data_IF_681641486295
#
_entry.id   IF_681641486295
#
_cell.length_a   1.000
_cell.length_b   1.000
_cell.length_c   1.000
_cell.angle_alpha   90.00
_cell.angle_beta   90.00
_cell.angle_gamma   90.00
#
_symmetry.space_group_name_H-M   'P 1'
#
loop_
_entity.id
_entity.type
_entity.pdbx_description
1 polymer ?
#
# COMPACT_ATOMS: atom_id res chain seq x y z
N UNK A 1 -34.97 8.01 22.40
CA UNK A 1 -34.70 8.43 21.40
C UNK A 1 -33.52 8.76 20.44
N UNK A 2 -33.10 9.78 21.53
CA UNK A 2 -32.14 10.57 20.89
C UNK A 2 -30.97 8.93 20.56
N UNK A 3 -31.02 8.18 21.38
CA UNK A 3 -30.27 7.31 21.42
C UNK A 3 -29.83 6.45 20.12
N UNK A 4 -31.25 5.78 19.60
CA UNK A 4 -31.03 5.21 18.35
C UNK A 4 -30.56 5.92 17.04
N UNK A 5 -31.02 7.32 17.46
CA UNK A 5 -30.40 8.41 15.96
C UNK A 5 -28.92 8.50 16.38
N UNK A 6 -28.14 8.21 17.08
CA UNK A 6 -26.65 8.07 17.34
C UNK A 6 -26.49 7.03 17.20
N UNK A 7 -26.93 5.84 17.61
CA UNK A 7 -25.93 4.43 16.95
C UNK A 7 -26.50 3.82 15.54
N UNK A 8 -27.57 4.72 14.70
CA UNK A 8 -27.58 4.38 13.34
C UNK A 8 -26.81 5.21 13.25
N UNK A 9 -26.21 6.61 13.39
CA UNK A 9 -24.89 7.42 12.54
C UNK A 9 -23.55 6.61 13.13
N UNK A 10 -22.88 5.83 14.42
CA UNK A 10 -22.28 5.07 14.83
C UNK A 10 -21.92 3.81 13.82
N UNK A 11 -23.13 3.75 13.74
CA UNK A 11 -22.77 1.93 12.43
C UNK A 11 -22.47 2.45 11.34
N UNK A 12 -23.34 3.86 10.31
CA UNK A 12 -22.41 4.20 8.96
C UNK A 12 -21.28 4.60 8.80
N UNK A 13 -20.91 5.45 10.47
CA UNK A 13 -19.73 5.82 10.43
C UNK A 13 -18.35 4.65 10.35
N UNK A 14 -19.01 3.60 11.21
CA UNK A 14 -18.40 2.30 11.20
C UNK A 14 -17.95 1.48 10.03
N UNK A 15 -19.16 1.74 9.34
CA UNK A 15 -18.98 0.92 7.95
C UNK A 15 -18.53 1.76 6.82
N UNK A 16 -18.29 2.83 6.93
CA UNK A 16 -17.84 3.66 6.07
C UNK A 16 -16.35 3.40 6.74
N UNK A 17 -15.68 3.59 7.13
CA UNK A 17 -14.20 3.53 8.32
C UNK A 17 -13.89 2.25 7.67
N UNK A 18 -14.99 1.02 7.97
CA UNK A 18 -14.27 -0.19 7.71
C UNK A 18 -14.11 -0.73 5.88
N UNK A 19 -15.18 -0.18 5.50
CA UNK A 19 -14.94 0.36 3.75
C UNK A 19 -13.44 0.77 2.97
N UNK A 20 -13.16 1.80 3.85
CA UNK A 20 -11.65 2.80 3.81
C UNK A 20 -10.94 2.27 3.82
N UNK A 21 -10.89 1.38 5.07
CA UNK A 21 -9.48 0.70 5.51
C UNK A 21 -9.28 -0.50 4.80
N UNK A 22 -10.53 -1.26 4.36
CA UNK A 22 -9.99 -2.11 3.38
C UNK A 22 -9.57 -1.80 1.90
N UNK A 23 -10.28 -0.86 1.50
CA UNK A 23 -9.96 -0.36 -0.32
C UNK A 23 -8.25 -0.21 0.04
N UNK A 24 -7.70 0.48 1.34
CA UNK A 24 -6.37 0.87 1.91
C UNK A 24 -5.51 -0.48 1.56
N UNK A 25 -6.02 -1.26 2.63
CA UNK A 25 -5.43 -2.43 2.70
C UNK A 25 -5.04 -3.27 1.98
N UNK A 26 -6.43 -3.70 0.49
CA UNK A 26 -6.32 -4.67 -0.44
C UNK A 26 -5.72 -3.84 -1.69
N UNK A 27 -5.69 -2.44 -1.38
CA UNK A 27 -4.66 -1.67 -2.63
C UNK A 27 -3.11 -2.13 -2.69
N UNK A 28 -2.86 -1.77 -0.98
CA UNK A 28 -1.32 -1.79 -0.96
C UNK A 28 -1.03 -3.39 -1.22
N UNK A 29 -2.29 -4.17 -0.79
CA UNK A 29 -1.38 -5.71 -1.06
C UNK A 29 -1.34 -6.40 -2.43
N UNK A 30 -2.30 -5.46 -3.55
CA UNK A 30 -2.70 -5.88 -4.61
C UNK A 30 -0.83 -5.33 -5.55
N UNK A 31 -0.82 -4.28 -5.02
CA UNK A 31 0.30 -3.40 -5.49
C UNK A 31 1.47 -4.34 -5.13
N UNK A 32 1.78 -4.63 -4.03
CA UNK A 32 2.86 -5.44 -3.53
C UNK A 32 3.18 -6.46 -4.38
N UNK A 33 2.28 -7.23 -4.33
CA UNK A 33 2.07 -8.26 -5.31
C UNK A 33 2.24 -8.24 -6.58
N UNK A 34 1.95 -7.28 -7.17
CA UNK A 34 2.62 -6.97 -8.56
C UNK A 34 4.02 -6.43 -8.26
N UNK A 35 3.88 -5.77 -7.76
CA UNK A 35 5.75 -5.36 -7.76
C UNK A 35 6.58 -6.36 -7.26
N UNK A 36 6.62 -7.30 -6.76
CA UNK A 36 6.99 -8.46 -6.40
C UNK A 36 7.41 -9.45 -7.45
N UNK A 37 5.91 -9.76 -8.24
CA UNK A 37 5.91 -10.45 -9.11
C UNK A 37 7.02 -10.11 -10.62
N UNK A 38 6.67 -8.89 -10.64
CA UNK A 38 7.06 -7.94 -11.93
C UNK A 38 9.15 -7.89 -11.29
N UNK A 39 9.61 -7.95 -10.28
CA UNK A 39 10.52 -7.95 -10.23
C UNK A 39 11.65 -9.63 -10.13
N UNK A 40 10.47 -10.16 -9.82
CA UNK A 40 10.79 -12.10 -10.17
C UNK A 40 11.08 -11.96 -11.50
N UNK A 41 10.40 -11.89 -12.04
CA UNK A 41 9.89 -11.65 -13.97
C UNK A 41 11.19 -11.10 -14.24
N UNK A 42 11.45 -9.74 -13.97
CA UNK A 42 12.54 -8.57 -14.72
C UNK A 42 13.73 -8.74 -14.11
N UNK A 43 14.31 -10.51 -13.08
CA UNK A 43 15.14 -10.29 -12.43
C UNK A 43 16.72 -10.67 -13.35
N UNK A 44 16.70 -11.21 -14.42
CA UNK A 44 17.33 -12.25 -15.68
C UNK A 44 17.46 -10.60 -16.75
N UNK A 45 16.33 -9.65 -16.47
CA UNK A 45 16.42 -9.15 -17.61
C UNK A 45 16.17 -7.82 -17.04
N UNK A 46 17.44 -6.95 -16.88
CA UNK A 46 17.54 -5.80 -15.88
C UNK A 46 17.39 -4.55 -17.61
N UNK A 47 16.15 -4.15 -17.75
CA UNK A 47 15.80 -2.82 -18.62
C UNK A 47 15.65 -1.59 -18.07
N UNK A 48 15.88 -0.86 -18.97
CA UNK A 48 15.35 0.55 -18.22
C UNK A 48 13.80 0.42 -18.08
N UNK A 49 13.31 0.18 -18.83
CA UNK A 49 11.67 -0.39 -19.10
C UNK A 49 11.51 -0.61 -17.93
N UNK A 50 11.89 -1.84 -17.83
CA UNK A 50 11.63 -3.35 -16.18
C UNK A 50 12.09 -1.88 -14.59
N UNK A 51 13.15 -1.06 -14.93
CA UNK A 51 13.64 -0.40 -13.74
C UNK A 51 12.24 0.57 -13.85
N UNK A 52 11.54 1.08 -14.65
CA UNK A 52 11.08 2.45 -14.89
C UNK A 52 9.76 1.83 -14.20
N UNK A 53 9.37 0.80 -14.34
CA UNK A 53 7.97 0.45 -14.18
C UNK A 53 7.72 -0.10 -12.35
N UNK A 54 9.20 -0.77 -12.12
CA UNK A 54 9.32 -1.02 -10.64
C UNK A 54 8.98 0.05 -9.82
N UNK A 55 9.89 1.27 -10.37
CA UNK A 55 10.20 2.32 -9.33
C UNK A 55 8.18 3.08 -9.35
N UNK A 56 7.55 3.38 -10.89
CA UNK A 56 6.25 3.59 -10.46
C UNK A 56 5.77 2.73 -9.75
N UNK A 57 5.44 1.23 -9.66
CA UNK A 57 4.77 1.14 -8.70
C UNK A 57 5.06 1.30 -7.60
N UNK A 58 6.60 1.18 -6.91
CA UNK A 58 6.59 1.69 -5.97
C UNK A 58 6.43 2.80 -5.09
N UNK A 59 6.01 3.81 -5.61
CA UNK A 59 5.92 5.41 -5.82
C UNK A 59 4.33 5.09 -5.64
N UNK A 60 3.41 4.50 -6.15
CA UNK A 60 1.97 3.98 -6.15
C UNK A 60 1.76 3.54 -4.48
N UNK A 61 2.99 2.18 -4.42
CA UNK A 61 2.78 1.94 -2.90
C UNK A 61 2.56 2.66 -1.87
N UNK A 62 3.79 3.33 -1.92
CA UNK A 62 4.39 4.54 -1.10
C UNK A 62 3.13 5.71 -1.20
N UNK A 63 2.49 6.37 -2.00
CA UNK A 63 1.25 7.15 -2.11
C UNK A 63 0.29 6.70 -1.17
N UNK A 64 -0.46 5.57 -1.81
CA UNK A 64 -1.29 4.48 -0.46
C UNK A 64 -1.28 4.21 0.49
N UNK A 65 0.04 3.90 1.34
CA UNK A 65 1.25 3.85 2.47
C UNK A 65 0.93 5.05 3.34
N UNK A 66 1.10 6.19 2.92
CA UNK A 66 1.34 7.62 2.98
C UNK A 66 -0.39 7.87 3.11
N UNK A 67 -1.25 7.85 2.24
CA UNK A 67 -2.63 8.39 2.79
C UNK A 67 -3.75 7.22 3.90
N UNK A 68 -3.13 6.16 3.82
CA UNK A 68 -3.51 5.90 4.85
C UNK A 68 -2.88 5.68 6.09
N UNK A 69 -2.09 5.95 6.47
CA UNK A 69 -1.51 6.59 7.84
C UNK A 69 -2.65 7.58 7.94
N UNK A 70 -2.32 9.04 7.18
CA UNK A 70 -3.16 9.96 7.24
C UNK A 70 -4.41 9.73 7.99
N UNK A 71 -5.04 9.00 7.72
CA UNK A 71 -6.35 7.99 7.67
C UNK A 71 -6.38 7.22 9.00
N UNK A 72 -5.21 6.97 9.28
CA UNK A 72 -5.08 5.80 10.63
C UNK A 72 -5.61 4.46 10.01
N UNK A 73 -4.89 4.33 8.58
CA UNK A 73 -5.34 2.80 8.69
C UNK A 73 -4.20 1.96 8.83
N UNK A 74 -3.13 2.64 8.53
CA UNK A 74 -1.76 2.37 9.06
C UNK A 74 -1.30 2.57 9.82
N UNK A 75 -0.46 1.88 10.61
CA UNK A 75 0.50 2.37 12.05
C UNK A 75 1.87 3.49 11.28
N UNK A 76 2.30 4.38 11.32
CA UNK A 76 3.38 5.24 11.11
C UNK A 76 4.44 4.07 10.79
N UNK A 77 4.79 3.44 12.14
CA UNK A 77 6.13 2.45 12.50
C UNK A 77 6.02 1.14 11.40
N UNK A 78 4.85 0.43 10.70
CA UNK A 78 4.33 -0.65 9.80
C UNK A 78 4.67 0.01 8.72
N UNK A 79 4.11 1.15 8.03
CA UNK A 79 4.05 1.88 6.93
C UNK A 79 5.80 2.42 6.55
N UNK A 80 6.32 2.75 7.79
CA UNK A 80 8.15 3.09 7.38
C UNK A 80 8.69 1.46 7.23
N UNK A 81 8.36 0.24 8.25
CA UNK A 81 8.88 -1.05 7.74
C UNK A 81 8.89 -1.54 6.28
N UNK A 82 7.37 -1.33 5.81
CA UNK A 82 7.25 -1.70 4.66
C UNK A 82 7.85 -0.62 3.50
N UNK A 83 7.65 0.20 3.85
CA UNK A 83 8.28 1.06 2.39
C UNK A 83 10.21 0.99 2.51
N UNK A 84 10.46 0.80 4.22
CA UNK A 84 12.11 0.44 3.85
C UNK A 84 12.64 -0.78 3.23
N UNK A 85 11.84 -2.21 3.33
CA UNK A 85 11.78 -3.69 2.89
C UNK A 85 11.31 -3.79 1.38
N UNK A 86 10.42 -2.89 0.56
CA UNK A 86 10.24 -2.65 -1.03
C UNK A 86 11.63 -1.79 -1.24
N UNK A 87 12.20 -0.88 -0.88
CA UNK A 87 13.39 0.02 -1.79
C UNK A 87 14.25 -0.95 -1.08
N UNK A 88 14.66 -1.55 -0.58
CA UNK A 88 15.78 -2.70 -0.04
C UNK A 88 15.86 -3.87 -1.50
N UNK A 89 14.68 -4.07 -1.43
CA UNK A 89 14.28 -5.34 -2.47
C UNK A 89 14.73 -4.97 -4.35
N UNK A 90 14.16 -3.39 -4.51
CA UNK A 90 14.27 -2.33 -5.58
C UNK A 90 16.04 -2.57 -5.52
N UNK A 91 16.78 -1.95 -4.61
CA UNK A 91 18.06 -2.08 -4.57
C UNK A 91 18.96 -2.91 -4.62
N UNK A 92 18.54 -4.32 -4.38
CA UNK A 92 18.97 -5.55 -4.61
C UNK A 92 18.96 -5.60 -5.75
N UNK A 93 18.00 -5.32 -6.31
CA UNK A 93 17.90 -6.23 -8.11
C UNK A 93 18.83 -4.80 -8.99
N UNK A 94 18.44 -3.43 -8.14
CA UNK A 94 19.26 -2.77 -9.34
C UNK A 94 21.00 -2.88 -9.23
N UNK A 95 21.23 -3.58 -8.17
CA UNK A 95 22.82 -3.59 -8.22
C UNK A 95 23.59 -4.99 -8.51
N UNK A 96 22.78 -5.83 -8.73
CA UNK A 96 22.44 -7.02 -9.08
C UNK A 96 23.17 -6.93 -10.36
#
# INVERSE_FOLDING_TARGET
MANIKSAKKRIKISKRNRLRNRYYKTSVRTLVKLFLKTLKLSKNEQTPESKEKLTTLLNSIYSFLDKGTKKNVFHRNTAARQKSRLAQKLKLYTTS
#
